data_IF_510846864424
#
_entry.id   IF_510846864424
#
_cell.length_a   1.000
_cell.length_b   1.000
_cell.length_c   1.000
_cell.angle_alpha   90.00
_cell.angle_beta   90.00
_cell.angle_gamma   90.00
#
_symmetry.space_group_name_H-M   'P 1'
#
loop_
_entity.id
_entity.type
_entity.pdbx_description
1 polymer ?
#
# COMPACT_ATOMS: atom_id res chain seq x y z
N UNK A 1 10.80 26.85 9.73
CA UNK A 1 10.35 25.55 10.40
C UNK A 1 11.20 25.12 11.65
N UNK A 2 10.80 25.36 12.47
CA UNK A 2 11.64 24.51 13.68
C UNK A 2 12.46 23.41 13.25
N UNK A 3 11.68 22.09 12.82
CA UNK A 3 12.23 20.98 12.52
C UNK A 3 13.62 21.12 11.30
N UNK A 4 13.79 22.14 10.72
CA UNK A 4 15.12 22.50 10.01
C UNK A 4 15.94 23.11 10.42
N UNK A 5 16.01 23.50 11.66
CA UNK A 5 16.65 24.26 12.36
C UNK A 5 17.12 23.32 13.55
N UNK A 6 16.64 22.13 13.59
CA UNK A 6 17.41 20.52 14.46
C UNK A 6 18.12 20.29 13.30
N UNK A 7 18.19 20.40 11.89
CA UNK A 7 19.36 19.85 11.14
C UNK A 7 20.15 20.79 10.74
N UNK A 8 20.45 21.90 11.47
CA UNK A 8 21.64 22.65 11.25
C UNK A 8 21.34 23.65 10.13
N UNK A 9 20.03 23.91 9.47
CA UNK A 9 19.71 24.56 8.64
C UNK A 9 18.81 26.19 9.02
N UNK A 10 19.46 26.73 7.99
CA UNK A 10 19.20 28.15 8.34
C UNK A 10 19.44 29.45 7.21
N UNK A 11 18.64 30.53 7.64
CA UNK A 11 18.56 31.36 6.77
C UNK A 11 17.60 30.96 5.44
N UNK A 12 18.57 31.49 4.34
CA UNK A 12 17.90 30.77 2.74
C UNK A 12 17.97 29.16 2.21
N UNK A 13 18.89 28.54 3.13
CA UNK A 13 19.10 27.12 2.70
C UNK A 13 17.97 26.58 3.82
N UNK A 14 17.17 27.06 5.04
CA UNK A 14 16.29 26.43 5.30
C UNK A 14 14.71 26.64 5.18
N UNK A 15 14.85 27.97 3.88
CA UNK A 15 14.04 28.61 3.29
C UNK A 15 13.80 27.47 2.28
N UNK A 16 14.91 26.76 1.42
CA UNK A 16 14.85 26.92 0.27
C UNK A 16 14.30 25.38 0.49
N UNK A 17 15.11 24.45 1.69
CA UNK A 17 14.57 23.19 1.84
C UNK A 17 13.22 23.27 2.61
N UNK A 18 12.68 23.77 3.05
CA UNK A 18 11.04 23.96 3.29
C UNK A 18 10.45 23.90 1.79
N UNK A 19 10.56 24.86 0.77
CA UNK A 19 9.94 25.28 0.05
C UNK A 19 9.68 23.44 -0.74
N UNK A 20 11.35 23.12 -1.20
CA UNK A 20 11.01 21.69 -2.08
C UNK A 20 10.52 20.92 -1.13
N UNK A 21 10.80 20.56 0.47
CA UNK A 21 9.86 19.39 0.56
C UNK A 21 8.13 19.74 0.36
N UNK A 22 7.93 20.84 1.01
CA UNK A 22 6.13 21.15 0.24
C UNK A 22 6.00 21.25 -1.04
N UNK A 23 6.41 21.45 -2.27
CA UNK A 23 6.43 20.92 -3.40
C UNK A 23 6.64 19.53 -3.83
N UNK A 24 7.39 18.62 -3.15
CA UNK A 24 8.16 17.24 -3.83
C UNK A 24 6.66 16.39 -2.48
N UNK A 25 5.99 16.93 -1.50
CA UNK A 25 4.69 15.91 -0.61
C UNK A 25 3.44 17.13 -1.62
N UNK A 26 3.73 17.80 -2.16
CA UNK A 26 2.10 18.37 -2.98
C UNK A 26 1.56 19.35 -1.67
N UNK A 27 1.85 19.74 -1.28
CA UNK A 27 1.75 20.29 -0.18
C UNK A 27 1.46 21.51 -0.29
N UNK A 28 1.34 22.20 -1.62
CA UNK A 28 1.38 23.64 -1.74
C UNK A 28 0.56 24.42 -1.77
N UNK A 29 -0.93 23.64 -2.16
CA UNK A 29 -2.15 24.46 -2.13
C UNK A 29 -2.52 25.04 -0.79
N UNK A 30 -2.08 24.39 0.45
CA UNK A 30 -2.28 24.86 1.55
C UNK A 30 -1.68 24.87 2.47
N UNK A 31 -0.49 24.83 2.22
CA UNK A 31 1.09 25.29 3.20
C UNK A 31 0.67 26.53 3.87
N UNK A 32 -0.22 27.54 3.64
CA UNK A 32 -0.44 28.62 4.73
C UNK A 32 -1.57 28.20 5.55
N UNK A 33 -2.13 26.86 5.28
CA UNK A 33 -3.65 26.66 6.42
C UNK A 33 -2.83 26.11 7.50
N UNK A 34 -3.66 26.94 8.52
CA UNK A 34 -3.06 25.92 10.11
C UNK A 34 -3.73 24.27 10.34
N UNK A 35 -2.37 23.97 10.94
CA UNK A 35 -2.63 21.99 11.02
C UNK A 35 -3.58 21.55 11.07
N UNK A 36 -4.68 22.44 11.97
CA UNK A 36 -5.58 21.66 12.76
C UNK A 36 -6.74 22.15 11.53
N UNK A 37 -6.42 22.68 10.61
CA UNK A 37 -7.48 23.19 9.94
C UNK A 37 -7.67 22.10 8.34
N UNK A 38 -6.29 21.69 8.40
CA UNK A 38 -6.06 20.58 6.95
C UNK A 38 -7.29 19.68 7.50
N UNK A 39 -7.53 18.67 6.07
CA UNK A 39 -8.32 17.36 5.93
C UNK A 39 -7.25 16.04 6.20
N UNK A 40 -7.60 15.43 6.54
CA UNK A 40 -6.68 13.94 7.04
C UNK A 40 -5.82 13.78 5.99
N UNK A 41 -5.90 13.91 4.58
CA UNK A 41 -5.12 13.30 3.57
C UNK A 41 -3.66 14.78 3.23
N UNK A 42 -4.75 15.99 3.53
CA UNK A 42 -3.29 17.36 3.93
C UNK A 42 -3.09 17.32 4.84
N UNK A 43 -3.09 16.96 5.98
CA UNK A 43 -2.36 16.34 7.49
C UNK A 43 -1.43 15.89 6.81
N UNK A 44 -1.78 14.28 6.59
CA UNK A 44 -0.78 13.27 6.03
C UNK A 44 0.57 14.07 5.24
N UNK A 45 0.06 14.45 4.02
CA UNK A 45 1.03 15.06 3.21
C UNK A 45 2.02 16.65 3.84
N UNK A 46 1.49 16.98 4.46
CA UNK A 46 1.80 18.11 5.42
C UNK A 46 3.43 17.42 6.51
N UNK A 47 2.46 15.86 6.88
CA UNK A 47 3.93 15.45 7.58
C UNK A 47 4.71 14.76 7.21
N UNK A 48 4.69 14.40 5.68
CA UNK A 48 5.44 13.45 4.35
C UNK A 48 6.48 15.19 4.28
N UNK A 49 6.23 16.51 3.88
CA UNK A 49 6.73 17.51 3.95
C UNK A 49 7.72 17.76 4.93
N UNK A 50 7.19 17.59 5.94
CA UNK A 50 7.98 17.52 7.44
C UNK A 50 9.07 16.65 7.66
N UNK A 51 8.96 15.43 7.53
CA UNK A 51 10.16 14.25 7.25
C UNK A 51 11.13 14.80 6.14
N UNK A 52 10.86 15.84 4.79
CA UNK A 52 11.79 15.54 4.04
C UNK A 52 12.65 16.96 3.70
N UNK A 53 12.45 17.67 5.12
CA UNK A 53 13.48 18.43 4.87
C UNK A 53 14.71 18.73 5.28
N UNK A 54 15.10 17.50 5.32
CA UNK A 54 16.51 17.19 5.73
C UNK A 54 16.84 15.91 4.17
N UNK A 55 15.87 15.99 3.33
CA UNK A 55 16.10 15.27 2.49
C UNK A 55 16.64 13.52 2.53
N UNK A 56 15.99 13.06 3.03
CA UNK A 56 16.26 11.78 3.56
C UNK A 56 16.50 10.64 2.11
N UNK A 57 17.74 9.59 2.55
CA UNK A 57 17.49 8.61 1.61
C UNK A 57 16.25 7.44 1.76
N UNK A 58 15.86 7.31 3.15
CA UNK A 58 14.49 6.72 3.43
C UNK A 58 13.90 7.42 3.95
N UNK A 59 12.72 7.32 3.89
CA UNK A 59 11.48 7.57 4.20
C UNK A 59 10.87 6.26 5.15
N UNK A 60 10.37 6.56 6.03
CA UNK A 60 9.35 5.76 7.11
C UNK A 60 8.32 5.90 7.57
N UNK A 61 6.96 5.22 7.11
CA UNK A 61 5.60 6.05 7.32
C UNK A 61 5.00 4.97 7.60
N UNK A 62 4.47 5.63 8.97
CA UNK A 62 3.90 4.02 9.57
C UNK A 62 2.38 4.46 9.66
N UNK A 63 1.86 3.85 8.55
CA UNK A 63 0.17 3.58 8.34
C UNK A 63 -0.14 4.85 7.74
N UNK A 64 0.63 4.90 6.77
CA UNK A 64 0.12 6.87 6.42
C UNK A 64 -1.07 6.90 5.75
N UNK A 65 -2.10 5.92 5.65
CA UNK A 65 -3.59 5.87 4.48
C UNK A 65 -4.45 5.69 5.85
N UNK A 66 -3.79 5.22 7.10
CA UNK A 66 -5.43 4.70 8.03
C UNK A 66 -6.56 5.65 8.58
N UNK A 67 -7.88 5.51 9.01
CA UNK A 67 -8.60 6.32 8.48
C UNK A 67 -8.54 7.50 7.23
N UNK A 68 -8.68 7.12 6.27
CA UNK A 68 -8.26 7.94 4.98
C UNK A 68 -9.82 7.73 4.04
N UNK A 69 -10.57 8.02 3.86
CA UNK A 69 -11.43 7.57 2.29
C UNK A 69 -10.44 7.21 1.05
N UNK A 70 -11.10 6.41 0.52
CA UNK A 70 -9.95 5.60 -0.46
C UNK A 70 -9.72 6.43 -1.58
N UNK A 71 -10.34 7.91 -1.74
CA UNK A 71 -9.77 8.74 -2.92
C UNK A 71 -8.66 9.65 -2.22
N UNK A 72 -9.04 10.11 -0.81
CA UNK A 72 -7.51 10.37 -0.46
C UNK A 72 -6.53 9.53 0.10
N UNK A 73 -6.88 8.25 0.16
CA UNK A 73 -5.44 7.59 0.03
C UNK A 73 -4.87 7.84 -1.12
N UNK A 74 -5.49 6.97 -2.43
CA UNK A 74 -4.90 7.28 -3.41
C UNK A 74 -3.87 8.36 -3.59
N UNK A 75 -4.57 9.65 -3.23
CA UNK A 75 -3.30 10.89 -3.37
C UNK A 75 -2.63 10.78 -2.38
N UNK A 76 -2.28 10.12 -1.31
CA UNK A 76 -1.30 10.26 -0.59
C UNK A 76 -0.39 8.88 -1.34
N UNK A 77 -0.90 7.82 -2.05
CA UNK A 77 -0.07 7.04 -2.56
C UNK A 77 0.70 7.82 -3.58
N UNK A 78 -0.23 8.36 -4.41
CA UNK A 78 0.53 9.11 -5.57
C UNK A 78 1.67 9.94 -5.33
N UNK A 79 2.07 10.50 -4.08
CA UNK A 79 2.83 11.25 -3.75
C UNK A 79 4.17 10.31 -2.67
N UNK A 80 3.90 9.52 -2.79
CA UNK A 80 4.36 8.36 -2.07
C UNK A 80 5.30 7.76 -3.55
N UNK A 81 4.55 7.10 -4.08
CA UNK A 81 5.33 7.00 -5.69
C UNK A 81 5.84 7.92 -6.31
N UNK A 82 5.76 9.17 -6.40
CA UNK A 82 6.22 10.48 -7.29
C UNK A 82 7.58 10.27 -6.16
N UNK A 83 7.71 10.25 -4.76
CA UNK A 83 8.95 10.34 -3.78
C UNK A 83 9.41 9.24 -4.34
N UNK A 84 9.40 8.12 -4.89
CA UNK A 84 10.32 6.97 -4.79
C UNK A 84 10.75 7.09 -6.51
N UNK A 85 9.84 7.45 -7.49
CA UNK A 85 10.07 7.76 -8.81
C UNK A 85 10.86 8.75 -9.60
N UNK A 86 10.85 9.85 -8.95
CA UNK A 86 11.57 11.16 -9.59
C UNK A 86 12.76 11.48 -8.33
N UNK A 87 12.39 11.00 -7.58
CA UNK A 87 13.21 11.44 -6.57
C UNK A 87 14.25 10.54 -5.63
N UNK A 88 14.01 9.13 -6.72
CA UNK A 88 15.15 7.67 -6.50
C UNK A 88 14.80 7.88 -4.54
N UNK A 89 13.73 7.82 -4.27
CA UNK A 89 14.09 7.87 -2.52
C UNK A 89 12.82 6.29 -1.91
N UNK A 90 13.72 5.70 -1.35
CA UNK A 90 13.56 4.44 -0.57
C UNK A 90 12.52 4.57 0.54
N UNK A 91 11.27 4.17 0.38
CA UNK A 91 10.20 4.16 1.27
C UNK A 91 9.69 3.13 1.95
N UNK A 92 9.85 3.10 3.52
CA UNK A 92 9.70 1.96 3.80
C UNK A 92 8.36 2.81 4.71
N UNK A 93 7.00 1.85 4.71
CA UNK A 93 5.74 1.71 5.27
C UNK A 93 5.22 0.85 5.56
N UNK A 94 4.54 0.49 6.68
CA UNK A 94 3.68 0.20 7.51
C UNK A 94 2.52 -0.15 6.44
N UNK A 95 1.37 -0.95 6.60
CA UNK A 95 0.21 -0.97 6.21
C UNK A 95 -0.73 -2.42 6.34
N UNK A 96 -1.82 -2.62 6.91
CA UNK A 96 -2.42 -3.58 6.70
C UNK A 96 -3.40 -3.62 5.58
N UNK A 97 -3.66 -2.85 4.34
CA UNK A 97 -4.10 -3.01 3.00
C UNK A 97 -3.22 -3.66 2.25
N UNK A 98 -3.91 -4.64 1.71
CA UNK A 98 -3.29 -5.72 0.96
C UNK A 98 -3.18 -4.76 -0.20
N UNK A 99 -4.16 -4.09 -0.98
CA UNK A 99 -4.09 -2.83 -2.17
C UNK A 99 -2.59 -2.21 -2.50
N UNK A 100 -2.43 -1.69 -0.60
CA UNK A 100 -1.11 -0.76 -1.00
C UNK A 100 -0.14 -2.08 -1.21
N UNK A 101 0.07 -2.93 -1.00
CA UNK A 101 1.39 -4.32 -0.90
C UNK A 101 1.47 -4.24 -2.33
N UNK A 102 1.01 -4.26 -3.21
CA UNK A 102 0.37 -4.57 -4.25
C UNK A 102 1.41 -4.03 -5.43
N UNK A 103 1.43 -2.40 -4.62
CA UNK A 103 2.35 -1.47 -5.15
C UNK A 103 3.45 -1.38 -4.75
N UNK A 104 4.02 -2.02 -3.79
CA UNK A 104 5.35 -2.01 -3.37
C UNK A 104 6.63 -2.92 -4.32
N UNK A 105 7.82 -2.48 -4.32
CA UNK A 105 8.49 -3.12 -4.93
C UNK A 105 9.12 -4.50 -3.90
N UNK A 106 8.74 -4.75 -2.97
CA UNK A 106 8.91 -5.91 -1.79
C UNK A 106 8.33 -5.90 -0.47
N UNK A 107 7.82 -6.83 -0.09
CA UNK A 107 6.65 -7.07 1.01
C UNK A 107 7.46 -8.22 2.15
N UNK A 108 6.94 -7.17 3.10
CA UNK A 108 7.55 -8.52 4.62
C UNK A 108 5.92 -8.05 5.11
N UNK A 109 5.67 -10.12 5.33
CA UNK A 109 4.29 -10.13 6.10
C UNK A 109 4.61 -10.26 7.50
N UNK A 110 4.20 -9.46 8.74
CA UNK A 110 4.62 -10.14 9.86
C UNK A 110 3.35 -11.24 10.66
N UNK A 111 3.37 -11.60 11.59
CA UNK A 111 2.26 -12.19 12.37
C UNK A 111 3.01 -12.49 13.52
N UNK A 112 2.59 -12.24 14.43
CA UNK A 112 2.67 -12.47 15.86
C UNK A 112 4.29 -12.25 15.90
N UNK A 113 4.61 -10.92 15.65
CA UNK A 113 5.97 -10.82 15.76
C UNK A 113 7.16 -11.30 15.34
N UNK A 114 6.80 -12.50 14.02
CA UNK A 114 7.90 -12.91 13.17
C UNK A 114 7.10 -12.56 11.64
N UNK A 115 8.19 -12.90 11.26
CA UNK A 115 8.21 -12.62 9.59
C UNK A 115 7.90 -13.94 8.88
N UNK A 116 6.38 -13.87 8.70
CA UNK A 116 5.38 -15.10 7.67
C UNK A 116 5.69 -15.05 6.78
N UNK A 117 6.15 -14.58 6.14
CA UNK A 117 6.47 -14.52 4.28
C UNK A 117 7.01 -12.92 3.82
N UNK A 118 8.07 -13.34 3.13
CA UNK A 118 8.34 -12.11 2.51
C UNK A 118 8.96 -11.99 0.98
N UNK A 119 9.29 -11.36 -0.26
CA UNK A 119 9.29 -11.32 -1.32
C UNK A 119 8.45 -10.11 -1.99
N UNK A 120 8.88 -10.12 -3.36
CA UNK A 120 7.78 -9.13 -4.18
C UNK A 120 6.45 -9.48 -4.14
N UNK A 121 5.51 -8.41 -4.57
CA UNK A 121 4.05 -9.03 -4.39
C UNK A 121 3.72 -10.38 -5.24
N UNK A 122 4.68 -10.29 -6.61
CA UNK A 122 4.36 -11.55 -7.56
C UNK A 122 4.62 -12.64 -6.98
N UNK A 123 5.99 -13.04 -6.31
CA UNK A 123 6.21 -14.27 -5.70
C UNK A 123 5.65 -14.22 -4.89
N UNK A 124 4.77 -13.46 -3.74
CA UNK A 124 3.84 -13.96 -2.63
C UNK A 124 2.35 -13.98 -3.41
N UNK A 125 2.09 -13.47 -4.35
CA UNK A 125 0.82 -14.23 -4.87
C UNK A 125 1.15 -15.46 -5.56
N UNK A 126 1.90 -15.88 -6.55
CA UNK A 126 2.17 -17.20 -6.84
C UNK A 126 2.51 -18.29 -6.06
N UNK A 127 3.09 -17.55 -4.87
CA UNK A 127 3.46 -18.86 -3.95
C UNK A 127 2.17 -19.43 -2.63
N UNK A 128 1.10 -18.03 -2.25
CA UNK A 128 0.22 -17.95 -1.35
C UNK A 128 -1.37 -17.79 -1.77
N UNK A 129 -1.67 -17.28 -3.45
CA UNK A 129 -2.71 -16.81 -4.20
C UNK A 129 -3.21 -17.83 -4.96
N UNK A 130 -4.29 -18.97 -4.45
CA UNK A 130 -4.71 -19.62 -5.79
C UNK A 130 -5.67 -19.25 -6.67
N UNK A 131 -5.26 -18.92 -7.55
CA UNK A 131 -6.95 -18.68 -8.30
C UNK A 131 -8.10 -19.41 -8.13
N UNK A 132 -8.67 -18.99 -8.20
CA UNK A 132 -10.16 -19.95 -7.28
C UNK A 132 -11.53 -19.92 -8.83
N UNK A 133 -11.54 -20.63 -9.49
CA UNK A 133 -12.61 -21.06 -10.54
C UNK A 133 -14.29 -21.08 -8.89
N UNK A 134 -15.27 -20.08 -9.62
CA UNK A 134 -16.34 -20.24 -8.66
C UNK A 134 -17.20 -20.62 -9.83
N UNK A 135 -17.79 -21.78 -9.89
CA UNK A 135 -19.08 -22.56 -10.57
C UNK A 135 -20.19 -22.80 -9.60
N UNK A 136 -21.68 -21.51 -10.24
CA UNK A 136 -22.55 -21.44 -9.75
C UNK A 136 -23.48 -22.31 -10.46
N UNK A 137 -24.01 -23.41 -9.54
CA UNK A 137 -24.81 -24.77 -10.15
C UNK A 137 -26.14 -24.43 -9.51
N UNK A 138 -27.31 -25.10 -10.39
CA UNK A 138 -28.49 -25.19 -9.71
C UNK A 138 -28.55 -26.97 -9.28
N UNK A 139 -29.43 -27.03 -8.20
CA UNK A 139 -28.69 -28.63 -7.43
C UNK A 139 -28.95 -29.58 -7.94
N UNK A 140 -29.52 -29.92 -9.58
CA UNK A 140 -29.76 -31.17 -10.30
C UNK A 140 -28.21 -31.45 -10.73
N UNK A 141 -27.27 -30.48 -10.87
CA UNK A 141 -26.23 -31.02 -11.55
C UNK A 141 -24.96 -31.17 -10.86
N UNK A 142 -25.15 -31.05 -9.15
CA UNK A 142 -24.55 -30.90 -8.38
C UNK A 142 -23.19 -32.36 -8.57
N UNK A 143 -24.12 -33.51 -8.40
CA UNK A 143 -23.67 -35.28 -8.50
C UNK A 143 -22.31 -34.96 -9.70
N UNK A 144 -22.81 -34.73 -10.88
CA UNK A 144 -22.48 -34.60 -12.32
C UNK A 144 -21.02 -33.47 -11.96
N UNK A 145 -20.94 -32.44 -11.48
CA UNK A 145 -19.99 -31.96 -11.55
C UNK A 145 -18.68 -32.51 -10.54
N UNK A 146 -19.47 -33.17 -9.36
CA UNK A 146 -18.52 -33.90 -8.59
C UNK A 146 -17.47 -34.88 -8.68
N UNK A 147 -18.78 -36.21 -9.52
CA UNK A 147 -17.95 -37.07 -10.61
C UNK A 147 -16.99 -36.35 -11.48
N UNK A 148 -16.97 -35.57 -11.95
CA UNK A 148 -15.84 -34.86 -13.32
C UNK A 148 -14.70 -34.68 -12.06
N UNK A 149 -15.05 -33.59 -11.22
CA UNK A 149 -13.77 -33.14 -10.83
C UNK A 149 -12.99 -33.99 -9.60
N UNK A 150 -13.92 -35.38 -8.83
CA UNK A 150 -13.09 -36.82 -8.58
C UNK A 150 -12.50 -37.25 -9.83
N UNK A 151 -12.93 -37.68 -10.63
CA UNK A 151 -12.04 -38.49 -12.05
C UNK A 151 -10.80 -37.06 -12.48
N UNK A 152 -10.61 -36.31 -12.30
CA UNK A 152 -9.56 -35.35 -12.72
C UNK A 152 -8.43 -35.06 -11.56
N UNK A 153 -8.46 -36.04 -9.98
CA UNK A 153 -8.18 -35.94 -8.83
C UNK A 153 -8.22 -34.08 -8.78
N UNK A 154 -8.88 -33.18 -8.84
CA UNK A 154 -9.01 -31.66 -8.13
C UNK A 154 -9.59 -31.67 -7.19
N UNK A 155 -8.88 -30.89 -6.44
CA UNK A 155 -9.46 -30.30 -5.09
C UNK A 155 -10.30 -28.98 -5.41
N UNK A 156 -11.76 -29.36 -4.56
CA UNK A 156 -12.32 -28.52 -4.38
C UNK A 156 -13.29 -27.88 -3.25
N UNK A 157 -14.16 -27.16 -2.83
CA UNK A 157 -14.95 -27.17 -2.07
C UNK A 157 -16.41 -26.79 -2.59
N UNK A 158 -17.78 -27.79 -1.63
CA UNK A 158 -19.09 -27.33 -2.03
C UNK A 158 -19.80 -26.24 -1.15
N UNK A 159 -20.50 -25.18 -1.73
CA UNK A 159 -21.24 -24.34 -0.98
C UNK A 159 -22.94 -25.03 -1.40
N UNK A 160 -23.75 -24.37 -0.93
CA UNK A 160 -25.37 -25.06 -1.48
C UNK A 160 -25.53 -24.54 -2.51
N UNK A 161 -24.61 -23.37 -3.32
CA UNK A 161 -24.93 -22.77 -4.88
C UNK A 161 -23.60 -23.07 -5.40
N UNK A 162 -22.66 -23.28 -4.97
CA UNK A 162 -21.09 -22.74 -5.48
C UNK A 162 -20.40 -24.16 -5.67
N UNK A 163 -19.48 -24.43 -6.37
CA UNK A 163 -18.16 -25.06 -6.29
C UNK A 163 -17.19 -24.26 -6.40
N UNK A 164 -16.00 -24.53 -6.08
CA UNK A 164 -15.18 -23.40 -5.70
C UNK A 164 -13.88 -24.08 -5.94
N UNK A 165 -13.04 -24.37 -6.83
CA UNK A 165 -11.99 -25.38 -7.27
C UNK A 165 -10.65 -24.25 -7.28
N UNK A 166 -9.45 -24.66 -6.67
CA UNK A 166 -8.76 -23.92 -6.85
C UNK A 166 -7.45 -23.84 -8.29
N UNK A 167 -7.50 -23.18 -8.73
CA UNK A 167 -6.69 -23.23 -10.16
C UNK A 167 -5.27 -22.33 -10.21
N UNK A 168 -4.33 -23.31 -10.66
CA UNK A 168 -2.76 -22.78 -10.67
C UNK A 168 -2.80 -21.60 -12.04
N UNK A 169 -2.93 -20.54 -11.80
CA UNK A 169 -2.05 -19.58 -12.62
C UNK A 169 -1.14 -19.88 -13.37
N UNK A 170 -1.05 -19.82 -14.96
CA UNK A 170 0.30 -20.50 -15.55
C UNK A 170 0.93 -19.09 -15.94
#
# INVERSE_FOLDING_TARGET
SIRGSFYGLKGKSLKNAVADAIEKSGATDFMNRPYGKLSGGQRRRADIARALINTPKILFLDEPTTGLDPQTRLSVWETVSNLRKEYGMTVFLTTHYLEEAENAGYVVIMDSGKIAAQGTPVELKSKYVSDMLTIYHKGSTMADIERILKSKDMKYTFTKETVKIPVKST
#
